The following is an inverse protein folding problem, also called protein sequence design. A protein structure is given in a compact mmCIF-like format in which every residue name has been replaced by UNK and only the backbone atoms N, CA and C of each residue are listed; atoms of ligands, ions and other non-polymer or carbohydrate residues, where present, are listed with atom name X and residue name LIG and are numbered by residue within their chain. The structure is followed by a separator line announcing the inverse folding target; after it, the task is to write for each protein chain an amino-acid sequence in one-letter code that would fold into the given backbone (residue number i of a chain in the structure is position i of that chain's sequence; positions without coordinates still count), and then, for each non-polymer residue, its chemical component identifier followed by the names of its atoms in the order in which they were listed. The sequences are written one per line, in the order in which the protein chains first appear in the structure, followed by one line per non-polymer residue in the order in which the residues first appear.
data_IF_049849741529
#
_entry.id   IF_049849741529
#
_cell.length_a   1.000
_cell.length_b   1.000
_cell.length_c   1.000
_cell.angle_alpha   90.00
_cell.angle_beta   90.00
_cell.angle_gamma   90.00
#
_symmetry.space_group_name_H-M   'P 1'
#
loop_
_entity.id
_entity.type
_entity.pdbx_description
1 polymer ?
#
# COMPACT_ATOMS: atom_id res chain seq x y z
N UNK A 1 5.93 30.04 -3.12
CA UNK A 1 8.06 30.13 -2.99
C UNK A 1 8.15 28.50 -2.38
N UNK A 2 9.06 27.87 -2.54
CA UNK A 2 9.24 26.89 -2.59
C UNK A 2 9.76 26.21 -0.68
N UNK A 3 9.70 27.50 -0.16
CA UNK A 3 9.84 27.30 1.47
C UNK A 3 8.60 27.41 2.07
N UNK A 4 7.24 27.42 1.36
CA UNK A 4 6.19 27.68 2.23
C UNK A 4 5.86 26.14 1.95
N UNK A 5 5.90 25.30 0.52
CA UNK A 5 6.16 23.92 0.23
C UNK A 5 6.63 23.15 1.57
N UNK A 6 7.77 23.34 2.02
CA UNK A 6 8.61 22.50 2.60
C UNK A 6 7.72 22.43 3.99
N UNK A 7 7.67 23.71 4.21
CA UNK A 7 7.04 23.92 5.89
C UNK A 7 4.57 23.57 5.76
N UNK A 8 4.45 23.71 4.96
CA UNK A 8 3.54 22.95 4.27
C UNK A 8 3.27 21.12 4.44
N UNK A 9 4.53 20.83 3.72
CA UNK A 9 5.00 19.14 4.02
C UNK A 9 4.96 18.63 5.42
N UNK A 10 5.57 19.45 6.23
CA UNK A 10 6.09 19.33 7.69
C UNK A 10 4.55 19.50 8.48
N UNK A 11 4.02 20.25 8.34
CA UNK A 11 2.35 20.54 8.59
C UNK A 11 1.82 19.30 8.36
N UNK A 12 1.36 18.59 7.34
CA UNK A 12 0.78 17.35 6.77
C UNK A 12 1.57 16.34 7.98
N UNK A 13 2.43 15.87 8.49
CA UNK A 13 3.62 15.33 9.03
C UNK A 13 2.98 15.41 10.11
N UNK A 14 2.82 16.73 10.68
CA UNK A 14 2.62 16.90 11.92
C UNK A 14 0.49 16.55 12.00
N UNK A 15 -0.03 16.62 10.86
CA UNK A 15 -1.10 16.83 10.65
C UNK A 15 -1.58 14.95 11.19
N UNK A 16 -0.69 14.23 10.74
CA UNK A 16 -1.03 12.85 10.94
C UNK A 16 -0.76 12.60 12.49
N UNK A 17 1.07 12.71 12.76
CA UNK A 17 0.88 12.64 13.96
C UNK A 17 0.23 12.83 15.15
N UNK A 18 -0.33 14.27 14.91
CA UNK A 18 -1.07 14.68 15.95
C UNK A 18 -2.22 14.38 15.57
N UNK A 19 -2.93 13.44 14.76
CA UNK A 19 -4.38 13.16 14.14
C UNK A 19 -5.36 14.00 14.28
N UNK A 20 -4.77 15.18 13.61
CA UNK A 20 -5.69 16.28 13.22
C UNK A 20 -6.81 15.15 11.92
N UNK A 21 -8.14 14.98 12.15
CA UNK A 21 -8.69 14.52 11.13
C UNK A 21 -9.13 15.48 9.76
N UNK A 22 -9.09 16.72 9.73
CA UNK A 22 -9.41 17.92 8.94
C UNK A 22 -8.03 19.29 9.24
N UNK A 23 -7.85 19.36 8.10
CA UNK A 23 -6.73 20.27 7.20
C UNK A 23 -7.08 22.18 8.18
N UNK A 24 -8.63 22.42 8.72
CA UNK A 24 -8.43 23.20 9.14
C UNK A 24 -8.48 23.28 10.93
N UNK A 25 -8.41 22.00 11.25
CA UNK A 25 -7.81 21.29 12.96
C UNK A 25 -6.15 22.15 12.87
N UNK A 26 -5.85 21.36 11.73
CA UNK A 26 -4.22 21.75 11.85
C UNK A 26 -3.92 22.83 11.69
N UNK A 27 -4.61 23.72 10.82
CA UNK A 27 -4.80 25.31 10.50
C UNK A 27 -4.75 26.29 12.21
N UNK A 28 -5.54 25.57 12.69
CA UNK A 28 -5.64 26.45 13.85
C UNK A 28 -5.26 25.99 15.33
N UNK A 29 -4.80 24.63 14.96
CA UNK A 29 -3.32 24.42 15.83
C UNK A 29 -2.03 25.14 15.59
N UNK A 30 -1.19 25.39 14.32
CA UNK A 30 -0.20 26.23 13.59
C UNK A 30 -0.79 27.35 14.52
N UNK A 31 -1.95 28.22 14.03
CA UNK A 31 -2.08 29.68 14.46
C UNK A 31 -2.29 29.87 16.03
N UNK A 32 -2.29 28.78 16.96
CA UNK A 32 -2.60 29.17 18.37
C UNK A 32 -1.25 28.17 19.29
N UNK A 33 -0.57 27.36 18.59
CA UNK A 33 0.90 27.00 19.07
C UNK A 33 1.97 27.48 18.23
N UNK A 34 3.24 27.95 18.92
CA UNK A 34 4.12 29.17 18.65
C UNK A 34 5.00 27.68 18.27
N UNK A 35 5.38 26.86 19.13
CA UNK A 35 6.36 25.88 18.99
C UNK A 35 5.75 25.29 17.75
N UNK A 36 4.79 24.91 17.50
CA UNK A 36 3.91 23.92 16.72
C UNK A 36 4.38 24.60 15.22
N UNK A 37 3.97 25.82 15.20
CA UNK A 37 4.42 26.46 13.87
C UNK A 37 6.04 26.66 13.28
N UNK A 38 6.96 27.00 14.36
CA UNK A 38 8.17 27.17 14.44
C UNK A 38 8.78 25.29 13.69
N UNK A 39 8.36 24.29 14.09
CA UNK A 39 8.62 22.94 14.38
C UNK A 39 8.65 22.95 12.98
N UNK A 40 7.16 23.47 12.71
CA UNK A 40 6.84 22.41 10.54
C UNK A 40 7.79 24.15 9.83
N UNK A 41 8.70 24.85 10.62
CA UNK A 41 8.98 26.23 9.50
C UNK A 41 8.38 27.47 9.11
N UNK A 42 6.71 27.76 10.22
CA UNK A 42 6.29 28.93 9.79
C UNK A 42 7.04 29.70 10.59
N UNK A 43 7.71 30.98 10.78
CA UNK A 43 8.59 31.60 11.98
C UNK A 43 7.17 32.84 12.99
N UNK A 44 6.45 33.36 11.50
CA UNK A 44 5.21 33.85 12.49
C UNK A 44 3.87 33.54 12.29
N UNK A 45 2.71 34.21 12.52
CA UNK A 45 1.15 33.54 12.48
C UNK A 45 0.89 33.65 11.99
N UNK A 46 1.21 35.52 10.72
CA UNK A 46 0.76 35.77 9.18
C UNK A 46 1.41 34.63 8.31
N UNK A 47 2.53 33.95 8.61
CA UNK A 47 3.16 33.06 7.45
C UNK A 47 1.96 31.96 7.17
N UNK A 48 1.28 31.26 8.15
CA UNK A 48 -0.10 29.88 8.18
C UNK A 48 -0.60 30.39 7.21
N UNK A 49 -0.68 29.76 6.03
CA UNK A 49 -1.47 29.55 4.95
C UNK A 49 -2.94 29.50 5.54
N UNK A 50 -3.40 30.07 4.05
CA UNK A 50 -5.02 29.53 4.55
C UNK A 50 -5.24 28.21 4.12
N UNK A 51 -6.57 27.71 4.15
CA UNK A 51 -7.07 26.68 3.71
C UNK A 51 -6.86 25.86 2.32
N UNK A 52 -6.98 26.96 1.67
CA UNK A 52 -7.15 26.79 0.19
C UNK A 52 -5.73 26.82 -0.43
N UNK A 53 -4.41 27.22 0.05
CA UNK A 53 -3.11 26.85 0.00
C UNK A 53 -2.79 25.79 0.58
N UNK A 54 -3.02 25.17 1.70
CA UNK A 54 -2.74 23.78 1.83
C UNK A 54 -3.09 22.79 1.11
N UNK A 55 -4.88 23.07 0.70
CA UNK A 55 -5.36 21.80 -0.23
C UNK A 55 -4.60 21.92 -1.68
N UNK A 56 -3.95 23.59 -1.98
CA UNK A 56 -3.56 23.10 -3.51
C UNK A 56 -1.79 22.50 -3.23
N UNK A 57 -1.31 22.60 -2.36
CA UNK A 57 0.08 22.11 -2.39
C UNK A 57 -0.12 20.58 -2.06
N UNK A 58 -1.39 20.09 -1.33
CA UNK A 58 -1.33 18.77 -1.22
C UNK A 58 -2.09 18.02 -2.52
N UNK A 59 -2.48 18.87 -3.44
CA UNK A 59 -2.70 18.18 -4.76
C UNK A 59 -1.12 18.63 -5.80
N UNK A 60 -0.93 19.22 -5.30
CA UNK A 60 0.72 19.31 -5.80
C UNK A 60 1.46 18.38 -5.83
N UNK A 61 1.52 17.89 -4.46
CA UNK A 61 2.59 16.91 -3.71
C UNK A 61 1.94 15.29 -4.49
N UNK A 62 0.42 15.02 -4.50
CA UNK A 62 -0.22 14.12 -4.69
C UNK A 62 -0.13 13.86 -6.06
N UNK A 63 -0.08 15.01 -7.19
CA UNK A 63 0.62 14.59 -8.51
C UNK A 63 1.83 14.24 -8.77
N UNK A 64 2.73 14.87 -7.76
CA UNK A 64 4.03 14.50 -7.70
C UNK A 64 4.75 13.41 -7.39
N UNK A 65 3.52 12.59 -6.85
CA UNK A 65 4.01 11.88 -5.75
C UNK A 65 4.85 11.64 -4.52
N UNK A 66 5.09 12.57 -4.40
CA UNK A 66 6.36 13.61 -2.95
C UNK A 66 6.13 11.99 -2.10
N UNK A 67 5.00 11.74 -1.82
CA UNK A 67 5.10 10.67 -0.49
C UNK A 67 5.80 9.63 -0.55
N UNK A 68 5.59 8.92 -1.70
CA UNK A 68 5.82 7.74 -2.17
C UNK A 68 8.06 8.34 -2.16
N UNK A 69 8.04 9.08 -2.98
CA UNK A 69 9.65 9.46 -3.14
C UNK A 69 10.14 9.67 -1.73
N UNK A 70 9.59 10.56 -0.73
CA UNK A 70 10.55 10.72 0.36
C UNK A 70 10.01 9.32 1.03
N UNK A 71 9.21 8.84 1.12
CA UNK A 71 9.57 7.17 1.94
C UNK A 71 10.19 5.79 1.54
N UNK A 72 10.53 6.14 0.24
CA UNK A 72 11.10 4.88 -0.70
C UNK A 72 13.04 5.72 0.05
N UNK A 73 12.83 6.86 -0.10
CA UNK A 73 14.46 7.54 0.21
C UNK A 73 14.51 7.04 1.82
N UNK A 74 13.60 7.17 2.64
CA UNK A 74 13.66 6.95 3.94
C UNK A 74 13.78 5.74 4.12
N UNK A 75 13.35 4.46 3.13
CA UNK A 75 13.87 3.41 2.97
C UNK A 75 14.78 2.75 3.05
N UNK A 76 15.49 2.94 2.20
CA UNK A 76 17.00 3.41 1.51
C UNK A 76 18.02 4.19 2.35
N UNK A 77 17.76 5.08 2.96
CA UNK A 77 18.90 5.90 3.69
C UNK A 77 19.16 4.98 5.07
N UNK A 78 17.63 4.49 5.76
CA UNK A 78 17.69 3.69 6.90
C UNK A 78 17.75 1.98 7.44
N UNK A 79 17.40 1.36 5.97
CA UNK A 79 17.47 0.01 5.64
C UNK A 79 18.32 -0.76 4.66
N UNK A 80 18.81 0.31 3.41
CA UNK A 80 19.38 -0.12 2.50
C UNK A 80 20.42 -0.80 2.53
N UNK A 81 21.53 -1.12 3.60
CA UNK A 81 22.12 -2.03 3.53
C UNK A 81 22.16 -2.94 5.03
N UNK A 82 20.70 -2.67 5.57
CA UNK A 82 20.37 -3.82 6.52
C UNK A 82 19.75 -5.18 5.87
N UNK A 83 19.70 -6.39 5.82
CA UNK A 83 20.04 -7.63 6.04
C UNK A 83 18.04 -7.92 6.36
N UNK A 84 17.17 -7.51 5.62
CA UNK A 84 15.81 -7.82 6.23
C UNK A 84 15.34 -8.99 6.18
N UNK A 85 14.78 -10.21 7.75
CA UNK A 85 14.94 -11.28 8.32
C UNK A 85 12.85 -11.83 7.32
N UNK A 86 12.15 -11.06 7.36
CA UNK A 86 11.00 -11.34 6.80
C UNK A 86 10.41 -10.13 6.22
N UNK A 87 9.33 -10.29 5.12
CA UNK A 87 8.98 -9.36 4.57
C UNK A 87 7.40 -9.97 5.17
N UNK A 88 6.63 -9.00 5.59
CA UNK A 88 5.17 -9.99 5.41
C UNK A 88 4.63 -8.83 4.95
N UNK A 89 3.78 -9.35 3.54
CA UNK A 89 2.71 -8.70 2.80
C UNK A 89 1.57 -8.70 2.94
N UNK A 90 0.54 -8.07 2.96
CA UNK A 90 -0.90 -8.13 2.87
C UNK A 90 -1.51 -6.84 2.26
N UNK A 91 -2.87 -6.60 2.88
CA UNK A 91 -4.13 -5.11 1.87
C UNK A 91 -4.77 -5.24 3.32
N UNK A 92 -4.83 -3.76 3.27
CA UNK A 92 -5.85 -3.04 3.81
C UNK A 92 -7.10 -2.23 3.23
N UNK A 93 -8.49 -2.07 3.38
CA UNK A 93 -9.29 -1.34 3.01
C UNK A 93 -9.26 -0.22 3.73
N UNK A 94 -9.16 0.75 2.30
CA UNK A 94 -9.47 2.24 2.80
C UNK A 94 -11.12 2.89 2.37
N UNK A 95 -11.84 2.84 2.97
CA UNK A 95 -13.03 4.01 2.79
C UNK A 95 -12.99 5.14 2.28
N UNK A 96 -12.87 5.64 0.57
CA UNK A 96 -13.23 6.36 0.11
C UNK A 96 -14.30 7.29 0.14
N UNK A 97 -14.36 8.82 0.27
CA UNK A 97 -15.48 10.06 0.10
C UNK A 97 -16.35 9.95 -1.03
N UNK A 98 -16.16 9.27 -2.11
CA UNK A 98 -16.65 8.81 -3.34
C UNK A 98 -17.44 7.78 -3.82
N UNK A 99 -18.01 7.95 -4.71
CA UNK A 99 -19.56 6.68 -5.21
C UNK A 99 -18.24 6.05 -6.59
N UNK A 100 -18.48 4.65 -6.04
CA UNK A 100 -17.35 3.90 -6.95
C UNK A 100 -17.85 4.36 -9.04
N UNK A 101 -16.61 4.09 -9.56
CA UNK A 101 -16.78 4.13 -10.71
C UNK A 101 -17.97 3.05 -12.01
N UNK A 102 -18.80 3.54 -11.92
CA UNK A 102 -19.58 3.13 -13.21
C UNK A 102 -18.82 2.40 -14.15
N UNK A 103 -18.85 0.74 -14.06
CA UNK A 103 -18.21 0.03 -15.12
C UNK A 103 -19.11 -0.45 -16.28
N UNK A 104 -18.34 0.40 -17.41
CA UNK A 104 -19.18 -0.22 -18.92
C UNK A 104 -18.25 -1.86 -19.06
N UNK A 105 -19.51 -2.95 -19.02
CA UNK A 105 -19.19 -4.21 -19.24
C UNK A 105 -18.83 -4.16 -20.57
N UNK A 106 -18.11 -4.78 -21.53
CA UNK A 106 -17.58 -4.68 -22.63
C UNK A 106 -18.82 -5.72 -23.05
N UNK A 107 -19.32 -6.29 -24.32
CA UNK A 107 -19.99 -7.06 -24.89
C UNK A 107 -19.02 -8.56 -24.38
N UNK A 108 -20.17 -9.26 -24.10
CA UNK A 108 -19.41 -10.54 -23.72
C UNK A 108 -19.74 -11.29 -24.61
N UNK A 109 -17.93 -11.67 -25.64
CA UNK A 109 -18.13 -12.59 -26.90
C UNK A 109 -18.09 -14.08 -26.39
N UNK A 110 -18.94 -14.70 -26.73
CA UNK A 110 -19.15 -16.11 -26.39
C UNK A 110 -18.33 -17.02 -26.95
N UNK A 111 -17.17 -17.41 -25.70
CA UNK A 111 -15.98 -18.14 -26.34
C UNK A 111 -16.53 -19.93 -25.88
N UNK A 112 -16.58 -20.08 -26.78
CA UNK A 112 -16.97 -22.02 -27.50
C UNK A 112 -16.61 -22.89 -26.30
N UNK A 113 -17.29 -23.46 -25.99
CA UNK A 113 -16.63 -24.47 -25.17
C UNK A 113 -16.37 -25.62 -25.58
N UNK A 114 -15.40 -26.58 -25.31
CA UNK A 114 -15.14 -28.20 -25.87
C UNK A 114 -14.05 -28.10 -26.66
N UNK A 115 -13.80 -28.96 -27.13
CA UNK A 115 -12.33 -29.36 -27.65
C UNK A 115 -12.82 -28.70 -29.38
N UNK A 116 -11.67 -28.10 -30.18
CA UNK A 116 -11.65 -27.91 -31.04
C UNK A 116 -12.00 -28.97 -32.60
N UNK A 117 -12.94 -27.85 -33.44
CA UNK A 117 -13.36 -28.81 -34.46
C UNK A 117 -12.00 -29.45 -35.17
N UNK A 118 -12.10 -30.34 -36.07
CA UNK A 118 -11.03 -30.73 -36.95
C UNK A 118 -10.80 -29.84 -37.54
N UNK A 119 -9.57 -28.80 -37.68
CA UNK A 119 -9.05 -27.68 -38.65
C UNK A 119 -9.42 -26.23 -38.18
N UNK A 120 -9.98 -26.29 -37.33
CA UNK A 120 -10.37 -24.89 -36.01
C UNK A 120 -9.09 -24.54 -35.17
N UNK A 121 -8.44 -23.70 -35.87
CA UNK A 121 -7.40 -22.75 -35.41
C UNK A 121 -7.51 -21.25 -34.01
N UNK A 122 -7.72 -22.43 -33.14
CA UNK A 122 -8.03 -21.37 -31.85
C UNK A 122 -6.65 -20.02 -31.84
N UNK A 123 -7.21 -19.12 -31.61
CA UNK A 123 -6.67 -18.01 -31.17
C UNK A 123 -5.19 -18.28 -29.94
N UNK A 124 -4.10 -18.25 -29.72
CA UNK A 124 -3.43 -18.56 -28.82
C UNK A 124 -4.05 -17.61 -27.35
N UNK A 125 -3.75 -18.94 -26.54
CA UNK A 125 -4.24 -17.71 -25.43
C UNK A 125 -3.53 -16.58 -24.55
N UNK A 126 -3.94 -15.73 -24.31
CA UNK A 126 -3.73 -14.50 -23.74
C UNK A 126 -2.99 -14.98 -22.27
N UNK A 127 -1.83 -14.21 -22.13
CA UNK A 127 -1.14 -14.18 -20.64
C UNK A 127 -2.33 -13.83 -20.25
N UNK A 128 -2.07 -14.60 -18.80
CA UNK A 128 -2.96 -13.65 -17.47
C UNK A 128 -2.22 -13.00 -17.02
N UNK A 129 -2.48 -11.54 -16.20
CA UNK A 129 -1.78 -10.61 -15.89
C UNK A 129 -0.60 -11.46 -14.52
N UNK A 130 -0.55 -12.49 -14.00
CA UNK A 130 0.50 -12.67 -13.26
C UNK A 130 1.66 -12.98 -13.66
N UNK A 131 0.97 -13.75 -15.10
CA UNK A 131 2.04 -14.30 -15.99
C UNK A 131 3.16 -12.72 -16.68
N UNK A 132 2.11 -11.85 -17.23
CA UNK A 132 2.53 -10.82 -17.60
C UNK A 132 3.33 -10.27 -16.69
N UNK A 133 3.22 -9.90 -15.30
CA UNK A 133 3.83 -9.09 -14.56
C UNK A 133 5.34 -9.79 -14.14
N UNK A 134 5.42 -10.82 -14.21
CA UNK A 134 6.63 -11.66 -14.44
C UNK A 134 7.47 -11.23 -15.00
N UNK A 135 7.06 -10.95 -16.44
CA UNK A 135 7.73 -10.07 -17.68
C UNK A 135 8.06 -8.46 -17.65
N UNK A 136 7.39 -7.78 -16.79
CA UNK A 136 7.30 -6.25 -16.78
C UNK A 136 8.34 -5.59 -15.85
N UNK A 137 8.85 -4.54 -15.83
CA UNK A 137 9.23 -4.04 -14.53
C UNK A 137 8.03 -3.42 -13.55
N UNK A 138 8.08 -3.54 -12.34
CA UNK A 138 7.44 -2.54 -11.46
C UNK A 138 6.31 -2.15 -11.77
N UNK A 139 7.32 -0.55 -12.35
CA UNK A 139 6.33 0.82 -12.57
C UNK A 139 5.14 0.53 -14.09
N UNK A 140 5.64 -0.23 -14.88
CA UNK A 140 4.51 -1.14 -15.71
C UNK A 140 3.31 -1.52 -15.61
N UNK A 141 4.02 -2.23 -14.49
CA UNK A 141 2.62 -3.81 -14.40
C UNK A 141 1.82 -2.59 -13.04
N UNK A 142 2.29 -1.50 -12.53
CA UNK A 142 1.47 -0.46 -11.93
C UNK A 142 0.55 0.11 -12.12
N UNK A 143 1.27 0.52 -13.77
CA UNK A 143 0.40 1.77 -14.04
C UNK A 143 -1.07 1.14 -14.99
N UNK A 144 -0.75 -0.55 -15.14
CA UNK A 144 -1.81 -1.40 -15.57
C UNK A 144 -3.10 -1.67 -14.32
N UNK A 145 -2.93 -1.48 -13.21
CA UNK A 145 -3.55 -1.80 -12.45
C UNK A 145 -4.41 -0.94 -12.04
N UNK A 146 -6.17 -0.92 -11.70
CA UNK A 146 -7.14 -0.13 -11.53
C UNK A 146 -6.60 0.30 -10.70
N UNK A 147 -6.83 1.85 -10.46
CA UNK A 147 -6.78 2.34 -9.29
C UNK A 147 -7.95 3.67 -8.84
N UNK A 148 -9.28 3.31 -9.53
CA UNK A 148 -10.22 4.13 -9.33
C UNK A 148 -11.07 3.70 -8.43
N UNK A 149 -11.75 4.49 -7.35
CA UNK A 149 -12.62 4.20 -6.79
C UNK A 149 -13.21 3.23 -6.99
N UNK A 150 -13.48 2.14 -6.00
CA UNK A 150 -14.83 0.94 -6.37
C UNK A 150 -15.22 0.34 -5.09
N UNK A 151 -16.16 -0.93 -5.48
CA UNK A 151 -16.41 -1.66 -4.28
C UNK A 151 -15.70 -2.70 -3.74
N UNK A 152 -15.36 -2.67 -2.60
CA UNK A 152 -14.46 -4.13 -2.22
C UNK A 152 -15.14 -5.03 -1.23
N UNK A 153 -14.91 -6.31 -1.89
CA UNK A 153 -15.94 -7.16 -0.65
C UNK A 153 -14.73 -8.41 -0.28
N UNK A 154 -14.83 -8.26 1.18
CA UNK A 154 -14.41 -9.74 2.16
C UNK A 154 -15.48 -10.70 2.96
N UNK A 155 -14.53 -11.77 3.47
CA UNK A 155 -15.30 -11.97 4.13
C UNK A 155 -14.34 -11.83 5.50
N UNK A 156 -15.29 -11.33 6.67
CA UNK A 156 -14.58 -11.70 7.88
C UNK A 156 -14.51 -12.97 8.38
N UNK A 157 -13.72 -12.86 9.63
CA UNK A 157 -13.57 -14.18 10.16
C UNK A 157 -14.61 -15.16 10.66
N UNK A 158 -15.70 -14.21 11.32
CA UNK A 158 -16.91 -15.12 11.22
C UNK A 158 -18.03 -15.52 10.52
N UNK A 159 -17.06 -15.47 8.91
CA UNK A 159 -18.04 -15.83 7.76
C UNK A 159 -18.64 -14.45 7.37
N UNK A 160 -18.92 -13.13 7.78
CA UNK A 160 -19.73 -12.62 7.35
C UNK A 160 -19.43 -11.76 5.98
N UNK A 161 -19.83 -11.33 4.74
CA UNK A 161 -19.36 -10.93 3.96
C UNK A 161 -19.22 -9.03 4.27
N UNK A 162 -18.57 -8.95 4.53
CA UNK A 162 -18.11 -6.97 4.84
C UNK A 162 -18.05 -6.57 3.45
N UNK A 163 -18.87 -5.51 2.48
CA UNK A 163 -18.51 -4.56 1.88
C UNK A 163 -18.19 -3.16 1.90
N UNK A 164 -16.74 -2.41 1.17
CA UNK A 164 -16.64 -1.00 1.19
C UNK A 164 -16.62 -0.38 -0.12
N UNK A 165 -16.43 0.71 -0.21
CA UNK A 165 -16.62 1.75 -1.68
C UNK A 165 -15.65 2.73 -1.14
N UNK A 166 -14.19 2.31 -1.97
CA UNK A 166 -13.39 3.10 -1.78
C UNK A 166 -12.00 2.16 -2.49
N UNK A 167 -10.87 2.01 -1.91
CA UNK A 167 -9.34 1.49 -1.84
C UNK A 167 -8.86 -0.03 -1.50
N UNK A 168 -7.76 0.03 -1.92
CA UNK A 168 -7.10 -1.29 -0.75
C UNK A 168 -5.55 -0.52 -1.02
N UNK A 169 -4.78 -0.27 0.15
CA UNK A 169 -4.02 -0.12 0.49
C UNK A 169 -3.01 -1.20 0.99
N UNK A 170 -2.19 -1.75 -0.09
CA UNK A 170 -1.22 -2.96 0.04
C UNK A 170 0.00 -2.39 0.70
N UNK A 171 0.62 -3.25 1.81
CA UNK A 171 2.26 -2.77 2.33
C UNK A 171 2.71 -4.39 2.38
N UNK A 172 4.62 -4.28 2.06
CA UNK A 172 5.29 -4.38 2.33
C UNK A 172 5.86 -4.14 3.89
N UNK A 173 5.87 -4.75 4.84
CA UNK A 173 6.53 -4.84 6.24
C UNK A 173 7.55 -5.63 6.67
N UNK A 174 8.33 -4.97 7.34
CA UNK A 174 9.12 -5.72 7.92
C UNK A 174 9.01 -6.61 9.42
N UNK A 175 9.73 -7.32 10.23
CA UNK A 175 9.74 -7.69 10.89
C UNK A 175 9.49 -6.74 12.14
N UNK A 176 10.31 -5.31 12.19
CA UNK A 176 10.18 -4.76 13.10
C UNK A 176 9.24 -3.80 13.06
N UNK A 177 8.27 -4.21 11.78
CA UNK A 177 6.80 -3.19 11.79
C UNK A 177 7.01 -2.05 11.29
N UNK A 178 8.06 -1.90 10.34
CA UNK A 178 8.43 -0.95 9.54
C UNK A 178 7.74 -0.69 7.66
N UNK A 179 6.99 0.03 7.12
CA UNK A 179 6.92 -0.04 6.58
C UNK A 179 7.61 0.08 5.02
N UNK A 180 7.67 -0.74 4.40
CA UNK A 180 8.97 -0.54 3.54
C UNK A 180 8.57 -0.50 1.75
N UNK A 181 7.05 -0.67 1.62
CA UNK A 181 6.63 -0.58 0.67
C UNK A 181 5.16 -0.39 0.39
N UNK A 182 4.53 0.61 -0.79
CA UNK A 182 3.09 0.62 -0.36
C UNK A 182 2.36 0.78 -1.34
N UNK A 183 1.01 0.36 -2.10
CA UNK A 183 0.80 0.61 -3.36
C UNK A 183 -0.62 0.66 -2.97
N UNK A 184 -0.97 1.95 -3.63
CA UNK A 184 -2.99 1.75 -3.62
C UNK A 184 -3.13 1.61 -5.00
N UNK A 185 -4.73 0.33 -5.01
CA UNK A 185 -5.21 0.49 -6.11
C UNK A 185 -6.71 0.06 -5.28
N UNK A 186 -7.75 0.01 -6.82
CA UNK A 186 -8.97 -0.48 -6.63
C UNK A 186 -9.33 -1.50 -5.70
N UNK A 187 -10.28 -1.10 -4.85
CA UNK A 187 -11.21 -2.30 -3.76
C UNK A 187 -11.23 -3.41 -4.62
N UNK A 188 -11.95 -3.56 -5.39
CA UNK A 188 -12.05 -4.74 -5.90
C UNK A 188 -11.11 -5.24 -6.78
N UNK A 189 -9.63 -5.20 -6.60
CA UNK A 189 -8.66 -6.04 -6.83
C UNK A 189 -8.25 -6.56 -6.22
N UNK A 190 -7.89 -8.07 -6.61
CA UNK A 190 -7.24 -8.92 -6.11
C UNK A 190 -6.15 -8.95 -5.22
N UNK A 191 -5.67 -9.14 -3.88
CA UNK A 191 -4.34 -8.91 -3.39
C UNK A 191 -3.04 -9.87 -4.09
N UNK A 192 -3.61 -11.08 -4.69
CA UNK A 192 -2.35 -11.62 -5.96
C UNK A 192 -2.08 -10.79 -7.20
N UNK A 193 -2.62 -10.08 -7.44
CA UNK A 193 -2.90 -9.16 -8.48
C UNK A 193 -1.43 -7.45 -8.25
N UNK A 194 -1.18 -7.99 -7.24
CA UNK A 194 0.07 -6.56 -6.44
C UNK A 194 0.96 -7.24 -6.02
N UNK A 195 1.18 -8.72 -5.95
CA UNK A 195 2.17 -9.31 -4.94
C UNK A 195 3.57 -8.95 -5.82
N UNK A 196 3.67 -9.26 -7.13
CA UNK A 196 4.64 -9.20 -8.14
C UNK A 196 5.38 -7.59 -7.92
N UNK A 197 4.52 -6.71 -8.68
CA UNK A 197 5.37 -5.62 -8.82
C UNK A 197 5.48 -5.17 -7.62
N UNK A 198 4.84 -5.00 -6.01
CA UNK A 198 5.31 -4.80 -4.87
C UNK A 198 6.99 -5.26 -4.71
N UNK A 199 6.67 -6.72 -4.38
CA UNK A 199 7.90 -7.32 -4.36
C UNK A 199 9.06 -6.46 -5.19
N UNK A 200 8.89 -6.67 -6.52
CA UNK A 200 9.85 -5.71 -7.12
C UNK A 200 10.52 -4.55 -6.63
N UNK A 201 9.34 -3.35 -6.24
CA UNK A 201 9.22 -2.31 -5.72
C UNK A 201 9.81 -2.22 -4.29
N UNK A 202 10.39 -3.11 -3.67
CA UNK A 202 10.86 -3.24 -2.05
C UNK A 202 11.93 -4.15 -2.66
N UNK A 203 12.87 -5.09 -3.62
CA UNK A 203 13.27 -5.36 -3.64
C UNK A 203 14.40 -4.80 -4.07
N UNK A 204 14.08 -3.53 -4.74
CA UNK A 204 14.48 -2.63 -5.00
C UNK A 204 15.47 -1.18 -4.16
N UNK A 205 15.27 -1.62 -2.98
CA UNK A 205 15.53 -0.79 -1.84
C UNK A 205 15.66 -1.39 -0.97
N UNK A 206 15.46 -3.06 -0.79
CA UNK A 206 16.38 -3.48 0.68
C UNK A 206 16.34 -4.66 0.54
N UNK A 207 17.15 -5.34 1.08
CA UNK A 207 18.05 -7.33 0.78
C UNK A 207 17.01 -7.95 1.78
N UNK A 208 15.99 -8.99 1.20
CA UNK A 208 15.31 -9.52 2.44
C UNK A 208 15.51 -11.32 2.14
N UNK A 209 14.86 -11.88 3.59
CA UNK A 209 15.44 -13.40 3.01
C UNK A 209 13.92 -14.09 2.66
N UNK A 210 12.97 -13.46 3.75
CA UNK A 210 11.77 -14.46 3.49
C UNK A 210 10.61 -13.61 3.57
N UNK A 211 9.69 -13.78 2.11
CA UNK A 211 8.38 -13.53 1.61
C UNK A 211 7.12 -13.69 2.47
N UNK A 212 6.62 -13.37 3.53
CA UNK A 212 5.49 -14.08 4.52
C UNK A 212 3.90 -13.53 3.54
N UNK A 213 2.67 -14.51 3.38
CA UNK A 213 1.69 -13.88 2.42
C UNK A 213 0.87 -15.18 2.86
N UNK A 214 -0.33 -14.77 2.98
CA UNK A 214 -1.97 -15.39 3.25
C UNK A 214 -2.02 -16.15 1.67
N UNK A 215 -2.73 -16.99 2.01
CA UNK A 215 -3.83 -18.06 0.84
C UNK A 215 -4.07 -17.45 0.01
N UNK A 216 -4.16 -15.80 -0.05
CA UNK A 216 -5.00 -15.05 -1.16
C UNK A 216 -3.55 -14.98 -1.87
N UNK A 217 -2.52 -15.03 -2.27
CA UNK A 217 -1.66 -15.22 -3.00
C UNK A 217 -0.78 -16.36 -3.29
N UNK A 218 -1.37 -17.62 -3.01
CA UNK A 218 -1.01 -18.56 -3.43
C UNK A 218 -1.18 -19.19 -4.87
N UNK A 219 0.04 -18.49 -5.61
CA UNK A 219 -0.41 -18.85 -7.22
C UNK A 219 2.12 -19.11 -7.50
N UNK A 220 1.99 -20.14 -8.47
CA UNK A 220 2.86 -20.81 -8.81
C UNK A 220 3.78 -19.14 -9.09
N UNK A 221 3.09 -18.37 -10.24
CA UNK A 221 4.13 -16.86 -10.01
C UNK A 221 4.46 -16.02 -9.69
N UNK A 222 3.39 -15.91 -8.10
CA UNK A 222 4.46 -15.28 -6.83
C UNK A 222 5.29 -15.83 -6.83
N UNK A 223 5.41 -17.36 -5.90
CA UNK A 223 6.78 -18.19 -5.49
C UNK A 223 8.15 -18.07 -6.88
N UNK A 224 8.00 -18.45 -7.70
CA UNK A 224 8.41 -18.05 -8.88
C UNK A 224 9.28 -16.88 -8.84
N UNK A 225 8.74 -15.61 -8.67
CA UNK A 225 8.91 -14.21 -8.45
C UNK A 225 10.02 -13.84 -7.09
N UNK A 226 9.45 -14.53 -5.98
CA UNK A 226 10.21 -14.43 -4.52
C UNK A 226 11.28 -15.20 -5.09
N UNK A 227 11.21 -16.48 -5.11
CA UNK A 227 12.60 -17.36 -5.29
C UNK A 227 13.72 -16.38 -6.61
N UNK A 228 13.20 -16.13 -7.62
CA UNK A 228 14.15 -15.35 -8.36
C UNK A 228 14.82 -14.01 -8.04
N UNK A 229 14.01 -13.55 -7.24
CA UNK A 229 14.63 -12.23 -6.61
C UNK A 229 15.62 -12.75 -4.83
N UNK A 230 15.72 -14.12 -5.05
CA UNK A 230 16.66 -14.68 -3.76
C UNK A 230 15.94 -14.77 -2.51
N UNK A 231 14.22 -14.53 -2.67
CA UNK A 231 13.93 -14.39 -1.57
C UNK A 231 13.12 -16.07 -0.97
N UNK A 232 12.57 -16.82 0.27
CA UNK A 232 12.15 -17.92 0.48
C UNK A 232 10.40 -17.77 0.24
N UNK A 233 9.62 -18.02 -0.72
CA UNK A 233 8.66 -17.53 -0.05
C UNK A 233 7.67 -18.48 0.88
N UNK A 234 7.34 -17.84 2.21
CA UNK A 234 6.34 -18.89 2.71
C UNK A 234 4.96 -18.13 2.81
N UNK A 235 3.91 -19.05 1.90
CA UNK A 235 2.94 -18.69 1.61
C UNK A 235 1.50 -19.24 1.94
N UNK A 236 0.37 -19.16 2.38
CA UNK A 236 -0.49 -20.39 3.09
C UNK A 236 -1.23 -21.00 2.11
N UNK A 237 -1.58 -21.99 1.74
CA UNK A 237 -1.89 -23.18 1.26
C UNK A 237 -3.58 -22.28 0.51
N UNK A 238 -3.77 -22.47 -0.23
CA UNK A 238 -5.37 -21.75 -0.35
C UNK A 238 -6.02 -23.29 -0.62
N UNK A 239 -7.31 -23.56 0.10
CA UNK A 239 -7.70 -24.62 0.45
C UNK A 239 -8.74 -25.51 -1.05
N UNK A 240 -8.66 -24.25 -1.56
CA UNK A 240 -9.65 -24.55 -3.26
C UNK A 240 -9.10 -25.70 -4.14
N UNK A 241 -9.26 -26.82 -3.87
CA UNK A 241 -9.06 -28.00 -5.23
C UNK A 241 -8.00 -28.50 -4.77
N UNK A 242 -7.21 -28.53 -3.86
CA UNK A 242 -6.31 -29.20 -3.41
C UNK A 242 -6.22 -29.82 -1.81
N UNK A 243 -5.47 -30.48 -1.69
CA UNK A 243 -5.40 -31.11 -0.14
C UNK A 243 -4.47 -30.18 0.20
N UNK A 244 -4.94 -29.51 1.56
CA UNK A 244 -4.20 -29.06 2.71
C UNK A 244 -2.89 -29.71 2.76
N UNK A 245 -1.68 -29.45 3.27
CA UNK A 245 -0.67 -29.97 3.55
C UNK A 245 0.41 -28.88 4.68
N UNK A 246 -0.18 -29.08 5.81
CA UNK A 246 0.39 -28.54 7.01
C UNK A 246 1.82 -27.92 6.35
N UNK A 247 2.44 -26.36 6.62
CA UNK A 247 3.58 -25.99 6.54
C UNK A 247 4.52 -26.86 7.48
N UNK A 248 5.77 -27.16 7.18
CA UNK A 248 6.61 -27.61 7.81
C UNK A 248 7.55 -26.97 9.17
N UNK A 249 7.17 -27.36 10.56
CA UNK A 249 7.42 -26.70 11.73
C UNK A 249 8.19 -25.42 12.02
N UNK A 250 9.48 -25.62 11.16
CA UNK A 250 10.15 -24.50 11.21
C UNK A 250 9.20 -23.38 9.61
N UNK A 251 8.30 -23.56 9.05
CA UNK A 251 8.19 -22.80 7.93
C UNK A 251 6.87 -22.27 9.00
N UNK A 252 6.33 -22.72 9.68
CA UNK A 252 5.30 -22.55 10.62
C UNK A 252 5.65 -21.27 11.60
N UNK A 253 6.56 -21.33 12.18
CA UNK A 253 7.20 -20.88 13.02
C UNK A 253 7.82 -19.54 12.01
N UNK A 254 8.08 -19.10 11.17
CA UNK A 254 8.39 -18.06 10.54
C UNK A 254 7.29 -17.28 10.07
N UNK A 255 6.45 -18.27 9.94
CA UNK A 255 5.09 -17.24 9.21
C UNK A 255 4.23 -16.51 9.78
N UNK A 256 4.70 -16.86 11.72
CA UNK A 256 4.24 -16.16 12.69
C UNK A 256 4.00 -14.86 12.85
N UNK A 257 5.42 -14.38 12.28
CA UNK A 257 5.86 -12.99 12.02
C UNK A 257 4.91 -12.08 11.05
N UNK A 258 4.03 -13.07 10.13
CA UNK A 258 3.09 -12.43 9.31
C UNK A 258 2.24 -11.25 10.04
N UNK A 259 2.16 -11.20 11.08
CA UNK A 259 1.07 -10.45 12.12
C UNK A 259 1.88 -8.85 12.20
N UNK A 260 3.41 -8.86 11.64
CA UNK A 260 3.75 -7.81 11.75
C UNK A 260 2.92 -6.64 10.90
N UNK A 261 2.35 -6.87 9.75
CA UNK A 261 1.69 -6.29 8.74
C UNK A 261 0.11 -6.23 9.46
N UNK A 262 -0.40 -6.69 9.99
CA UNK A 262 -1.69 -6.13 11.00
C UNK A 262 -1.35 -5.40 11.82
N UNK A 263 -0.56 -5.46 12.90
CA UNK A 263 -0.06 -4.47 13.71
C UNK A 263 0.51 -3.36 13.56
N UNK A 264 1.26 -3.04 11.88
CA UNK A 264 1.49 -1.88 11.05
C UNK A 264 0.33 -1.30 10.60
N UNK A 265 -0.75 -1.91 10.11
CA UNK A 265 -2.02 -1.31 9.63
C UNK A 265 -3.04 -1.11 10.69
N UNK A 266 -3.08 -1.60 12.01
CA UNK A 266 -3.61 -0.90 13.26
C UNK A 266 -2.91 0.16 13.60
N UNK A 267 -2.05 0.30 13.75
CA UNK A 267 -1.29 1.57 13.99
C UNK A 267 -1.10 2.75 13.22
N UNK A 268 -1.30 2.57 11.27
CA UNK A 268 -1.50 3.21 10.49
C UNK A 268 -3.01 4.03 10.83
N UNK A 269 -4.38 2.62 10.85
CA UNK A 269 -5.74 3.10 10.94
C UNK A 269 -5.74 4.18 12.48
N UNK A 270 -5.35 3.82 13.43
CA UNK A 270 -5.63 4.28 14.69
C UNK A 270 -4.87 5.25 15.45
N UNK A 271 -3.79 5.52 15.18
CA UNK A 271 -2.24 6.83 15.24
C UNK A 271 -1.87 7.42 14.09
N UNK A 272 -2.03 6.87 12.71
CA UNK A 272 -1.84 7.98 11.86
C UNK A 272 -2.70 8.33 10.72
N UNK A 273 -4.07 8.20 11.09
CA UNK A 273 -5.00 8.85 10.15
C UNK A 273 -5.70 8.13 9.12
N UNK A 274 -5.55 6.65 8.96
CA UNK A 274 -5.95 5.85 8.16
C UNK A 274 -7.16 5.55 7.77
N UNK A 275 -8.01 5.73 9.13
CA UNK A 275 -9.35 5.52 9.18
C UNK A 275 -10.02 7.26 8.76
N UNK A 276 -9.38 8.15 8.40
CA UNK A 276 -10.00 9.51 8.27
C UNK A 276 -9.45 10.08 6.99
N UNK A 277 -10.21 9.34 5.75
CA UNK A 277 -9.44 10.13 4.68
C UNK A 277 -10.67 10.90 4.23
N UNK A 278 -10.50 11.99 4.07
CA UNK A 278 -10.86 13.47 3.80
C UNK A 278 -10.78 13.85 2.19
N UNK A 279 -10.02 13.04 1.63
CA UNK A 279 -10.00 13.34 0.43
C UNK A 279 -10.17 12.54 -1.12
N UNK A 280 -10.29 12.69 -1.67
CA UNK A 280 -11.21 12.08 -3.31
C UNK A 280 -10.15 12.14 -4.17
N UNK A 281 -9.78 10.96 -5.22
CA UNK A 281 -9.20 10.54 -6.00
C UNK A 281 -7.79 9.66 -5.53
N UNK A 282 -7.36 8.57 -6.48
CA UNK A 282 -6.28 7.70 -5.99
C UNK A 282 -4.93 8.72 -5.52
N UNK A 283 -4.84 9.59 -6.19
CA UNK A 283 -3.61 9.94 -6.21
C UNK A 283 -3.48 10.86 -4.83
N UNK A 284 -4.78 11.51 -4.87
CA UNK A 284 -4.74 12.46 -3.34
C UNK A 284 -4.76 11.21 -1.83
N UNK A 285 -5.54 10.42 -2.37
CA UNK A 285 -5.86 8.93 -1.23
C UNK A 285 -4.11 8.49 -0.96
N UNK A 286 -3.55 8.33 -2.11
CA UNK A 286 -1.81 7.49 -1.88
C UNK A 286 -1.40 8.62 -1.17
N UNK A 287 -1.64 9.55 -1.85
CA UNK A 287 -0.84 10.97 -0.71
C UNK A 287 -0.87 10.80 0.64
N UNK A 288 -2.28 10.88 1.07
CA UNK A 288 -3.03 11.12 2.55
C UNK A 288 -2.58 9.43 3.48
N UNK A 289 -2.29 8.75 2.66
CA UNK A 289 -1.96 7.74 3.61
C UNK A 289 0.13 7.09 3.28
N UNK A 290 0.44 7.92 2.48
CA UNK A 290 1.46 8.11 2.41
C UNK A 290 2.04 9.23 3.70
N UNK A 291 1.32 10.60 3.65
CA UNK A 291 2.03 11.32 5.55
C UNK A 291 1.59 9.95 6.58
N UNK A 292 0.73 9.36 6.75
CA UNK A 292 0.45 8.52 7.42
C UNK A 292 1.76 7.83 7.72
N UNK A 293 1.88 6.91 6.76
CA UNK A 293 3.41 5.90 6.81
C UNK A 293 3.98 6.14 6.89
N UNK A 294 4.66 7.45 6.43
CA UNK A 294 6.07 8.36 6.64
C UNK A 294 6.22 8.61 7.95
N UNK A 295 4.92 9.24 8.37
CA UNK A 295 4.92 9.33 10.32
C UNK A 295 5.04 8.04 11.06
N UNK A 296 4.39 7.06 10.34
CA UNK A 296 4.40 5.60 11.35
C UNK A 296 6.27 5.09 11.50
N UNK A 297 6.87 5.02 10.31
CA UNK A 297 7.78 4.49 9.68
C UNK A 297 9.03 5.61 10.39
N UNK A 298 8.96 7.02 10.90
CA UNK A 298 9.94 7.53 11.67
C UNK A 298 9.05 7.29 13.27
N UNK A 299 8.42 7.08 13.46
CA UNK A 299 7.77 6.86 14.87
C UNK A 299 8.64 5.28 15.44
N UNK A 300 8.06 4.62 14.36
CA UNK A 300 8.26 3.46 14.80
C UNK A 300 9.88 3.06 14.72
N UNK A 301 11.00 3.45 13.58
CA UNK A 301 12.29 3.96 13.44
C UNK A 301 12.62 4.18 14.83
N UNK A 302 12.37 5.26 15.37
CA UNK A 302 12.90 6.01 17.07
C UNK A 302 12.39 4.83 18.14
N UNK A 303 11.49 4.21 17.92
CA UNK A 303 11.17 3.11 18.95
C UNK A 303 12.39 2.24 19.17
N UNK A 304 12.33 1.33 17.15
CA UNK A 304 13.70 0.20 17.37
C UNK A 304 14.85 0.95 17.91
N UNK A 305 14.86 2.32 17.58
CA UNK A 305 16.76 2.83 17.64
C UNK A 305 16.75 2.82 18.87
N UNK A 306 15.54 3.21 20.11
CA UNK A 306 16.08 3.53 21.48
C UNK A 306 16.13 4.71 21.62
N UNK A 307 15.85 5.87 20.67
CA UNK A 307 16.03 6.83 20.66
C UNK A 307 14.87 7.95 21.35
#
# INVERSE_FOLDING_TARGET
PLKEREAIARAFVAKALLRYQHTRALRNALLSSPNLRIICGFGQRQEVPSESTFSRAFAEYAQAGLGTVVHDALVKEHLGTELIGHISRDSTALAGREKPAKKVKPPKVAKKRGRPARGEIRPPVELKRLDLQCLQTAEKALAELPKACDRGVKRNAKGYTETWNGYKLHLDVNDCGLPLGAVLTSASVHDSQVAIPLMKLTAAKVTSCYDLMDAAYDAAQIRAQSQALGHVPIIDRNPRRQTLVPMAPHEAARYQERTAAERCYGRFKDEFGGRSVQVRGPDKVMMHAMFGLITLFADQLLKVTGC
#
